data_IF_095496808804
#
_entry.id   IF_095496808804
#
_cell.length_a   1.000
_cell.length_b   1.000
_cell.length_c   1.000
_cell.angle_alpha   90.00
_cell.angle_beta   90.00
_cell.angle_gamma   90.00
#
_symmetry.space_group_name_H-M   'P 1'
#
loop_
_entity.id
_entity.type
_entity.pdbx_description
1 polymer ?
#
# COMPACT_ATOMS: atom_id res chain seq x y z
N UNK A 1 71.56 -7.56 -6.34
CA UNK A 1 70.90 -6.84 -6.08
C UNK A 1 69.98 -5.90 -6.83
N UNK A 2 68.39 -5.66 -6.10
CA UNK A 2 67.36 -6.05 -6.28
C UNK A 2 66.47 -7.01 -7.21
N UNK A 3 65.54 -8.24 -6.56
CA UNK A 3 63.97 -7.81 -6.59
C UNK A 3 63.68 -8.40 -5.31
N UNK A 4 62.81 -7.80 -4.25
CA UNK A 4 62.79 -8.61 -3.38
C UNK A 4 61.37 -9.37 -3.72
N UNK A 5 61.09 -10.69 -3.53
CA UNK A 5 60.15 -11.80 -3.33
C UNK A 5 59.09 -11.76 -2.74
N UNK A 6 57.52 -11.57 -2.96
CA UNK A 6 57.18 -12.46 -1.72
C UNK A 6 56.84 -12.44 -0.52
N UNK A 7 56.23 -12.20 -0.10
CA UNK A 7 55.25 -12.54 1.30
C UNK A 7 54.33 -11.34 1.42
N UNK A 8 52.88 -11.63 1.67
CA UNK A 8 52.13 -12.57 2.72
C UNK A 8 51.94 -11.87 3.92
N UNK A 9 50.67 -11.03 3.67
CA UNK A 9 49.43 -11.24 5.11
C UNK A 9 48.81 -10.42 4.95
N UNK A 10 47.14 -11.12 4.53
CA UNK A 10 46.13 -11.13 5.92
C UNK A 10 45.35 -9.73 6.03
N UNK A 11 44.39 -9.97 5.86
CA UNK A 11 43.59 -9.10 6.80
C UNK A 11 42.37 -9.55 6.01
N UNK A 12 41.54 -10.32 7.04
CA UNK A 12 39.94 -11.07 6.76
C UNK A 12 38.98 -9.65 7.35
N UNK A 13 37.63 -9.44 6.84
CA UNK A 13 36.71 -9.40 7.70
C UNK A 13 35.44 -10.07 6.80
N UNK A 14 35.50 -11.16 7.65
CA UNK A 14 34.01 -11.33 7.63
C UNK A 14 32.77 -10.92 8.25
N UNK A 15 31.85 -10.35 7.87
CA UNK A 15 31.00 -9.59 9.00
C UNK A 15 29.43 -10.57 8.49
N UNK A 16 29.19 -11.50 8.95
CA UNK A 16 27.69 -11.99 9.61
C UNK A 16 26.55 -11.11 9.32
N UNK A 17 25.40 -10.84 8.33
CA UNK A 17 24.16 -10.28 8.38
C UNK A 17 23.29 -11.51 9.88
N UNK A 18 22.60 -10.90 10.41
CA UNK A 18 21.73 -11.72 11.49
C UNK A 18 20.16 -12.10 10.64
N UNK A 19 20.15 -13.38 10.40
CA UNK A 19 18.83 -14.09 10.29
C UNK A 19 17.64 -13.19 11.40
N UNK A 20 17.03 -12.17 11.23
CA UNK A 20 16.20 -11.58 12.19
C UNK A 20 14.68 -11.56 11.39
N UNK A 21 13.91 -12.74 11.83
CA UNK A 21 12.41 -13.13 12.24
C UNK A 21 12.01 -12.08 11.12
N UNK A 22 11.08 -12.76 10.10
CA UNK A 22 9.85 -12.32 10.11
C UNK A 22 8.26 -12.80 10.64
N UNK A 23 7.64 -11.79 11.27
CA UNK A 23 6.33 -12.68 12.31
C UNK A 23 5.12 -12.72 10.66
N UNK A 24 4.55 -14.07 11.26
CA UNK A 24 3.56 -14.39 10.70
C UNK A 24 2.65 -13.73 11.01
N UNK A 25 2.33 -12.57 10.53
CA UNK A 25 0.75 -12.02 11.23
C UNK A 25 -0.09 -12.54 10.40
N UNK A 26 -0.94 -13.22 11.10
CA UNK A 26 -2.10 -13.85 10.78
C UNK A 26 -2.87 -13.03 11.79
N UNK A 27 -4.12 -12.08 10.32
CA UNK A 27 -5.16 -11.21 10.21
C UNK A 27 -6.32 -12.24 9.65
N UNK A 28 -6.70 -13.38 10.60
CA UNK A 28 -8.33 -13.72 10.10
C UNK A 28 -9.06 -12.82 10.41
N UNK A 29 -9.57 -11.62 9.78
CA UNK A 29 -11.02 -10.61 10.13
C UNK A 29 -11.49 -11.44 9.82
N UNK A 30 -12.86 -11.68 10.38
CA UNK A 30 -14.20 -12.46 10.33
C UNK A 30 -15.08 -11.56 9.86
N UNK A 31 -15.75 -12.05 8.46
CA UNK A 31 -16.74 -11.23 7.69
C UNK A 31 -17.88 -10.65 8.34
N UNK A 32 -17.75 -9.40 9.20
CA UNK A 32 -18.73 -8.73 10.16
C UNK A 32 -19.75 -8.00 9.34
N UNK A 33 -20.37 -8.68 8.67
CA UNK A 33 -21.46 -7.55 7.97
C UNK A 33 -21.28 -6.02 8.76
N UNK A 34 -21.67 -5.18 8.10
CA UNK A 34 -21.41 -3.89 8.62
C UNK A 34 -22.73 -3.31 9.09
N UNK A 35 -23.01 -2.76 10.26
CA UNK A 35 -24.37 -2.49 10.29
C UNK A 35 -24.72 -1.20 9.79
N UNK A 36 -25.87 -0.38 9.53
CA UNK A 36 -26.22 0.40 9.56
C UNK A 36 -26.03 1.73 9.40
N UNK A 37 -25.33 1.62 10.73
CA UNK A 37 -25.15 2.82 11.62
C UNK A 37 -23.61 3.01 10.67
N UNK A 38 -22.63 1.91 10.72
CA UNK A 38 -21.33 2.11 10.41
C UNK A 38 -21.23 2.19 8.84
N UNK A 39 -21.93 1.71 8.10
CA UNK A 39 -22.61 2.47 6.78
C UNK A 39 -22.63 3.77 6.70
N UNK A 40 -23.44 4.38 7.61
CA UNK A 40 -23.33 5.79 7.75
C UNK A 40 -22.17 6.49 7.98
N UNK A 41 -21.84 5.94 8.87
CA UNK A 41 -19.62 6.75 9.87
C UNK A 41 -19.06 6.39 8.46
N UNK A 42 -19.30 5.57 7.91
CA UNK A 42 -18.43 5.05 6.42
C UNK A 42 -18.97 6.43 5.64
N UNK A 43 -19.72 6.47 5.28
CA UNK A 43 -20.87 7.47 4.28
C UNK A 43 -20.42 9.18 4.67
N UNK A 44 -19.93 9.18 6.00
CA UNK A 44 -20.06 10.38 6.66
C UNK A 44 -18.07 10.44 6.68
N UNK A 45 -17.66 9.89 6.48
CA UNK A 45 -15.95 9.99 6.74
C UNK A 45 -15.72 10.16 5.36
N UNK A 46 -16.13 9.99 4.42
CA UNK A 46 -15.68 10.14 2.98
C UNK A 46 -16.15 11.26 2.28
N UNK A 47 -14.70 12.50 1.93
CA UNK A 47 -15.09 14.11 1.36
C UNK A 47 -14.34 14.22 0.38
N UNK A 48 -15.32 14.60 -0.65
CA UNK A 48 -14.94 15.05 -1.94
C UNK A 48 -13.53 16.62 -1.77
N UNK A 49 -13.14 16.41 -0.71
CA UNK A 49 -12.38 17.76 -0.69
C UNK A 49 -11.25 17.20 0.46
N UNK A 50 -10.14 17.29 0.59
CA UNK A 50 -9.45 17.83 -0.81
C UNK A 50 -9.05 16.59 -2.16
N UNK A 51 -9.21 16.41 -3.23
CA UNK A 51 -9.30 15.76 -4.67
C UNK A 51 -7.89 14.86 -4.10
N UNK A 52 -8.70 13.51 -3.99
CA UNK A 52 -7.98 12.57 -4.03
C UNK A 52 -7.46 11.89 -5.62
N UNK A 53 -6.67 11.12 -5.68
CA UNK A 53 -5.95 9.90 -6.93
C UNK A 53 -6.54 8.53 -6.41
N UNK A 54 -6.34 8.26 -7.10
CA UNK A 54 -6.11 6.37 -7.18
C UNK A 54 -4.92 6.19 -6.09
N UNK A 55 -4.29 6.67 -6.51
CA UNK A 55 -2.57 6.46 -5.49
C UNK A 55 -2.80 7.15 -3.72
N UNK A 56 -3.91 7.47 -3.32
CA UNK A 56 -4.31 8.11 -2.38
C UNK A 56 -5.44 7.72 -1.71
N UNK A 57 -6.71 6.49 -2.28
CA UNK A 57 -7.54 5.83 -1.97
C UNK A 57 -6.83 4.52 -1.55
N UNK A 58 -7.73 3.88 -0.76
CA UNK A 58 -6.88 2.91 0.04
C UNK A 58 -8.00 1.67 -0.11
N UNK A 59 -8.87 2.00 -0.72
CA UNK A 59 -10.03 0.92 -0.99
C UNK A 59 -11.27 1.26 -1.80
N UNK A 60 -11.62 0.29 -2.26
CA UNK A 60 -12.69 0.33 -3.64
C UNK A 60 -14.30 1.06 -3.02
N UNK A 61 -14.13 0.64 -2.13
CA UNK A 61 -15.41 1.13 -1.32
C UNK A 61 -15.51 2.92 -1.07
N UNK A 62 -14.34 3.77 -0.34
CA UNK A 62 -13.75 4.99 -1.00
C UNK A 62 -14.18 5.27 -2.15
N UNK A 63 -13.03 4.60 -2.99
CA UNK A 63 -13.34 5.22 -4.74
C UNK A 63 -14.67 5.02 -5.36
N UNK A 64 -15.53 4.30 -4.91
CA UNK A 64 -16.75 4.13 -4.87
C UNK A 64 -17.96 5.40 -4.73
N UNK A 65 -17.24 5.61 -3.47
CA UNK A 65 -17.89 7.01 -2.80
C UNK A 65 -17.89 7.64 -3.69
N UNK A 66 -16.59 8.16 -3.86
CA UNK A 66 -16.07 9.71 -4.21
C UNK A 66 -16.31 9.67 -5.55
N UNK A 67 -16.71 8.17 -7.00
CA UNK A 67 -16.89 8.63 -8.39
C UNK A 67 -18.68 9.05 -8.33
N UNK A 68 -19.52 8.42 -7.17
CA UNK A 68 -20.65 8.36 -7.28
C UNK A 68 -21.01 10.31 -6.58
N UNK A 69 -20.33 10.43 -5.76
CA UNK A 69 -20.62 11.73 -4.60
C UNK A 69 -20.01 12.88 -5.01
N UNK A 70 -18.82 12.64 -5.50
CA UNK A 70 -17.59 14.16 -6.17
C UNK A 70 -18.13 14.32 -7.74
N UNK A 71 -17.73 15.78 -7.63
CA UNK A 71 -18.02 16.27 -9.11
C UNK A 71 -16.74 16.08 -9.98
N UNK A 72 -15.88 15.42 -9.21
CA UNK A 72 -14.40 15.30 -10.03
C UNK A 72 -13.95 13.64 -9.96
N UNK A 73 -14.69 12.86 -9.57
CA UNK A 73 -14.58 11.66 -9.13
C UNK A 73 -14.59 11.02 -10.48
N UNK A 74 -15.04 11.51 -11.72
CA UNK A 74 -15.16 10.80 -12.96
C UNK A 74 -13.64 10.34 -13.03
N UNK A 75 -13.13 11.28 -12.95
CA UNK A 75 -11.48 11.24 -13.10
C UNK A 75 -10.89 10.48 -12.36
N UNK A 76 -11.64 9.34 -11.51
CA UNK A 76 -10.96 7.74 -11.22
C UNK A 76 -11.45 6.86 -11.70
N UNK A 77 -12.15 7.10 -13.11
CA UNK A 77 -12.79 5.73 -13.84
C UNK A 77 -11.96 6.56 -14.79
N UNK A 78 -11.13 5.80 -15.32
CA UNK A 78 -10.15 5.82 -16.52
C UNK A 78 -10.69 6.24 -17.97
N UNK A 79 -11.72 4.85 -17.56
CA UNK A 79 -12.09 4.04 -19.22
C UNK A 79 -14.23 4.38 -19.39
N UNK A 80 -14.74 4.36 -17.96
CA UNK A 80 -15.66 4.69 -17.89
C UNK A 80 -16.86 3.40 -17.69
N UNK A 81 -16.12 2.75 -16.92
CA UNK A 81 -17.28 1.40 -17.12
C UNK A 81 -17.83 0.92 -15.58
N UNK A 82 -17.47 2.17 -14.80
CA UNK A 82 -18.05 2.53 -13.50
C UNK A 82 -17.67 1.95 -12.24
N UNK A 83 -15.79 1.70 -12.51
CA UNK A 83 -15.10 0.95 -11.67
C UNK A 83 -14.13 1.84 -11.57
N UNK A 84 -14.16 2.77 -10.68
CA UNK A 84 -12.79 3.57 -10.06
C UNK A 84 -11.47 3.35 -9.37
N UNK A 85 -10.28 3.77 -9.94
CA UNK A 85 -9.19 3.20 -9.65
C UNK A 85 -9.79 1.39 -9.57
N UNK A 86 -9.50 0.37 -10.60
CA UNK A 86 -8.96 -0.76 -10.92
C UNK A 86 -8.30 -1.66 -10.17
N UNK A 87 -7.36 -0.82 -9.75
CA UNK A 87 -5.70 -1.46 -8.94
C UNK A 87 -5.85 -1.43 -7.31
N UNK A 88 -7.30 -1.19 -7.16
CA UNK A 88 -7.41 -1.09 -5.50
C UNK A 88 -9.23 -1.37 -5.43
N UNK A 89 -9.92 -1.27 -6.21
CA UNK A 89 -11.17 -2.38 -7.21
C UNK A 89 -10.24 -3.41 -7.29
#
# INVERSE_FOLDING_TARGET
MTIRSVFAALALAVLAAPALSSPAGSDAETAKKPTVSEIIRIAASYSCSPRKTCKQISSCREAMWLLKNCSWGHRLDRDNDGIPCEGTC
#
